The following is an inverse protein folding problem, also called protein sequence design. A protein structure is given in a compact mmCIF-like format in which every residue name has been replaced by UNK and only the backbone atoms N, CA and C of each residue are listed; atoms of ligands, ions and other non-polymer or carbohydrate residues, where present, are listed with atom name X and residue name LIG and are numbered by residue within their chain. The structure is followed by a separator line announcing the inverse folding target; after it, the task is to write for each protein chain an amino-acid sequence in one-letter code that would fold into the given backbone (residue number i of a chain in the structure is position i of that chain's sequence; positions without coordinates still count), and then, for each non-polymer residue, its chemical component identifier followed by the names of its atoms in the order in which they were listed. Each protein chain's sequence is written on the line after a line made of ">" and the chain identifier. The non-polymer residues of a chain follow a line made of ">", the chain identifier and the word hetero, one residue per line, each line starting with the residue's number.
data_IF_926450750980
#
_entry.id   IF_926450750980
#
_cell.length_a   1.000
_cell.length_b   1.000
_cell.length_c   1.000
_cell.angle_alpha   90.00
_cell.angle_beta   90.00
_cell.angle_gamma   90.00
#
_symmetry.space_group_name_H-M   'P 1'
#
loop_
_entity.id
_entity.type
_entity.pdbx_description
1 polymer ?
#
# COMPACT_ATOMS: atom_id res chain seq x y z
N UNK A 1 -17.92 -8.79 -13.21
CA UNK A 1 -17.75 -8.44 -11.66
C UNK A 1 -17.70 -7.10 -11.37
N UNK A 2 -16.08 -6.77 -11.73
CA UNK A 2 -15.66 -5.34 -10.90
C UNK A 2 -16.24 -4.34 -11.98
N UNK A 3 -16.12 -4.05 -12.65
CA UNK A 3 -16.67 -3.26 -13.92
C UNK A 3 -18.11 -2.55 -13.72
N UNK A 4 -18.74 -4.00 -13.36
CA UNK A 4 -20.24 -3.88 -13.05
C UNK A 4 -20.66 -3.12 -12.14
N UNK A 5 -19.78 -3.13 -11.08
CA UNK A 5 -20.02 -2.67 -9.59
C UNK A 5 -19.77 -1.00 -9.76
N UNK A 6 -18.23 -1.06 -10.36
CA UNK A 6 -17.76 0.71 -10.75
C UNK A 6 -19.16 1.51 -11.51
N UNK A 7 -19.04 0.50 -12.58
CA UNK A 7 -20.44 1.26 -13.05
C UNK A 7 -22.14 1.55 -12.55
N UNK A 8 -22.31 0.81 -11.77
CA UNK A 8 -23.28 0.56 -10.62
C UNK A 8 -23.68 1.84 -9.31
N UNK A 9 -21.90 1.94 -9.05
CA UNK A 9 -21.88 3.04 -8.22
C UNK A 9 -21.85 4.27 -9.07
N UNK A 10 -21.00 4.59 -9.96
CA UNK A 10 -21.23 5.93 -10.51
C UNK A 10 -22.71 6.47 -11.34
N UNK A 11 -23.47 5.47 -11.54
CA UNK A 11 -24.97 5.69 -11.97
C UNK A 11 -25.59 5.77 -10.38
N UNK A 12 -25.05 5.81 -9.20
CA UNK A 12 -25.91 6.04 -8.10
C UNK A 12 -25.28 7.16 -7.58
N UNK A 13 -24.19 8.17 -8.54
CA UNK A 13 -23.65 9.42 -7.67
C UNK A 13 -22.68 9.37 -7.00
N UNK A 14 -21.60 7.75 -6.84
CA UNK A 14 -21.05 7.63 -6.04
C UNK A 14 -19.30 8.06 -6.82
N UNK A 15 -18.53 8.75 -6.47
CA UNK A 15 -17.14 9.21 -6.96
C UNK A 15 -16.01 8.20 -6.71
N UNK A 16 -15.52 7.91 -7.87
CA UNK A 16 -14.53 6.80 -8.00
C UNK A 16 -13.74 6.63 -7.04
N UNK A 17 -13.45 5.65 -6.55
CA UNK A 17 -12.56 5.28 -5.00
C UNK A 17 -11.15 4.73 -5.62
N UNK A 18 -9.77 5.29 -5.85
CA UNK A 18 -8.55 4.72 -6.29
C UNK A 18 -8.27 3.92 -5.04
N UNK A 19 -7.85 3.16 -4.82
CA UNK A 19 -6.88 2.24 -4.33
C UNK A 19 -5.05 3.24 -4.09
N UNK A 20 -4.98 4.28 -3.69
CA UNK A 20 -3.61 4.72 -3.94
C UNK A 20 -2.95 5.78 -2.62
N UNK A 21 -1.79 6.09 -2.56
CA UNK A 21 -1.55 6.27 -1.53
C UNK A 21 -1.67 8.25 -1.96
N UNK A 22 -1.67 8.92 -1.01
CA UNK A 22 -1.94 10.29 -1.75
C UNK A 22 -0.65 11.58 -0.62
N UNK A 23 -0.52 12.30 -1.26
CA UNK A 23 1.03 12.80 -0.79
C UNK A 23 0.67 14.62 -0.83
N UNK A 24 -0.02 14.99 0.34
CA UNK A 24 -0.57 16.29 0.69
C UNK A 24 0.84 17.38 0.62
N UNK A 25 1.37 18.51 0.08
CA UNK A 25 2.25 19.20 0.25
C UNK A 25 1.59 20.64 -0.05
N UNK A 26 1.42 21.25 1.06
CA UNK A 26 1.12 22.73 1.39
C UNK A 26 1.72 23.74 0.57
N UNK A 27 0.83 24.03 0.01
CA UNK A 27 0.99 24.71 -1.52
C UNK A 27 1.44 26.48 -0.91
N UNK A 28 0.80 26.72 0.46
CA UNK A 28 0.70 28.79 0.99
C UNK A 28 -0.78 28.24 1.35
N UNK A 29 -1.30 29.95 1.49
CA UNK A 29 -2.04 30.38 2.20
C UNK A 29 -3.10 31.03 1.11
N UNK A 30 -4.53 31.00 1.09
CA UNK A 30 -5.28 31.54 0.15
C UNK A 30 -5.25 32.98 0.20
N UNK A 31 -6.51 33.42 0.28
CA UNK A 31 -6.41 35.40 -0.18
C UNK A 31 -6.93 35.34 1.43
N UNK A 32 -7.66 34.39 1.68
CA UNK A 32 -8.62 34.82 3.26
C UNK A 32 -7.34 33.67 4.57
N UNK A 33 -6.31 33.43 3.91
CA UNK A 33 -5.64 32.85 5.21
C UNK A 33 -5.32 31.34 5.53
N UNK A 34 -6.17 30.37 4.23
CA UNK A 34 -6.00 29.33 4.89
C UNK A 34 -5.26 28.58 3.92
N UNK A 35 -4.71 27.76 4.93
CA UNK A 35 -3.83 26.76 3.84
C UNK A 35 -4.57 25.62 2.45
N UNK A 36 -3.55 25.48 1.66
CA UNK A 36 -4.36 25.04 0.32
C UNK A 36 -2.82 23.33 0.54
N UNK A 37 -3.55 23.11 -0.14
CA UNK A 37 -2.68 21.33 -0.22
C UNK A 37 -2.83 21.26 -1.82
N UNK A 38 -1.64 20.32 -1.98
CA UNK A 38 -2.12 19.61 -3.47
C UNK A 38 -1.47 18.56 -3.26
N UNK A 39 -2.21 16.90 -4.28
CA UNK A 39 -2.19 15.65 -4.03
C UNK A 39 -0.51 15.86 -4.96
N UNK A 40 0.45 15.59 -4.71
CA UNK A 40 1.74 15.32 -5.24
C UNK A 40 2.37 13.74 -5.29
N UNK A 41 1.58 12.45 -5.05
CA UNK A 41 2.15 11.25 -4.74
C UNK A 41 2.32 10.63 -6.62
N UNK A 42 1.55 10.65 -7.38
CA UNK A 42 1.68 10.55 -8.71
C UNK A 42 2.99 11.06 -9.28
N UNK A 43 3.05 11.94 -9.25
CA UNK A 43 4.22 12.69 -9.78
C UNK A 43 5.55 12.18 -9.37
N UNK A 44 5.80 11.65 -8.61
CA UNK A 44 6.37 11.82 -7.81
C UNK A 44 6.75 10.04 -7.11
N UNK A 45 6.26 8.99 -8.08
CA UNK A 45 5.70 7.41 -8.06
C UNK A 45 5.48 6.91 -6.57
N UNK A 46 5.21 7.69 -5.77
CA UNK A 46 4.53 7.25 -4.14
C UNK A 46 3.60 7.14 -4.13
N UNK A 47 2.58 6.87 -5.23
CA UNK A 47 1.20 6.79 -5.31
C UNK A 47 1.05 5.06 -4.70
N UNK A 48 1.88 4.15 -4.85
CA UNK A 48 2.36 2.25 -4.52
C UNK A 48 3.39 2.37 -3.95
N UNK A 49 3.10 2.06 -2.67
CA UNK A 49 4.25 1.66 -1.79
C UNK A 49 4.36 0.47 -0.82
N UNK A 50 3.37 -0.60 -1.56
CA UNK A 50 2.72 -1.51 -0.53
C UNK A 50 1.92 -1.72 0.48
N UNK A 51 1.98 -2.84 1.23
CA UNK A 51 1.35 -2.14 2.79
C UNK A 51 2.34 -1.11 3.58
N UNK A 52 1.83 -0.33 3.88
CA UNK A 52 2.74 0.84 4.43
C UNK A 52 2.24 0.74 6.22
N UNK A 53 2.68 0.80 6.82
CA UNK A 53 3.34 0.76 8.51
C UNK A 53 3.28 2.67 8.82
N UNK A 54 4.33 3.15 8.55
CA UNK A 54 4.65 4.64 8.91
C UNK A 54 5.65 5.55 7.60
N UNK A 55 5.40 6.55 7.96
CA UNK A 55 5.96 7.63 6.76
C UNK A 55 7.13 8.62 7.89
N UNK A 56 8.45 8.29 7.51
CA UNK A 56 9.30 9.07 8.40
C UNK A 56 10.18 10.66 7.78
N UNK A 57 9.84 11.73 7.76
CA UNK A 57 10.67 12.88 7.63
C UNK A 57 11.68 13.07 7.85
N UNK A 58 13.04 12.62 7.50
CA UNK A 58 14.12 13.11 8.18
C UNK A 58 15.63 13.79 7.17
N UNK A 59 16.35 14.33 7.23
CA UNK A 59 17.39 14.65 6.60
C UNK A 59 18.38 13.66 6.76
N UNK A 60 18.25 12.68 5.47
CA UNK A 60 19.31 11.52 5.82
C UNK A 60 20.70 11.68 5.22
N UNK A 61 20.72 11.89 4.50
CA UNK A 61 22.08 12.44 3.51
C UNK A 61 22.99 14.20 4.15
N UNK A 62 21.78 15.04 5.27
CA UNK A 62 22.56 16.20 5.46
C UNK A 62 22.65 17.38 4.28
N UNK A 63 22.06 17.11 3.14
CA UNK A 63 21.76 18.46 2.47
C UNK A 63 20.80 19.23 2.66
N UNK A 64 20.24 19.31 4.13
CA UNK A 64 19.39 20.33 4.71
C UNK A 64 17.95 20.35 3.90
N UNK A 65 17.57 19.27 3.36
CA UNK A 65 16.48 19.02 2.96
C UNK A 65 15.88 17.56 3.29
N UNK A 66 14.69 17.25 3.85
CA UNK A 66 14.27 16.15 4.33
C UNK A 66 13.72 15.18 3.30
N UNK A 67 14.35 14.02 3.30
CA UNK A 67 13.91 13.29 2.88
C UNK A 67 12.70 12.07 3.69
N UNK A 68 12.20 11.22 2.74
CA UNK A 68 10.74 10.62 3.44
C UNK A 68 11.44 8.91 3.31
N UNK A 69 11.24 8.05 4.57
CA UNK A 69 10.90 7.21 4.43
C UNK A 69 9.97 6.17 4.73
N UNK A 70 9.37 5.14 4.40
CA UNK A 70 8.22 4.42 4.28
C UNK A 70 8.49 2.95 4.86
N UNK A 71 7.95 2.57 5.82
CA UNK A 71 8.20 1.05 6.74
C UNK A 71 6.75 0.31 6.14
N UNK A 72 7.49 -0.38 5.48
CA UNK A 72 6.71 -1.80 5.19
C UNK A 72 6.14 -3.16 5.66
N UNK A 73 5.61 -3.64 5.53
CA UNK A 73 5.80 -5.13 5.68
C UNK A 73 4.10 -5.90 5.78
N UNK A 74 3.53 -6.82 5.28
CA UNK A 74 2.72 -7.93 6.24
C UNK A 74 3.48 -9.07 6.41
N UNK A 75 3.24 -9.74 7.31
CA UNK A 75 4.26 -10.99 8.33
C UNK A 75 3.71 -12.40 7.34
N UNK A 76 2.63 -11.88 6.86
CA UNK A 76 1.35 -13.04 6.05
C UNK A 76 0.23 -12.78 5.13
N UNK A 77 -0.06 -12.68 4.83
CA UNK A 77 -1.73 -12.54 3.60
C UNK A 77 -2.28 -13.00 3.95
N UNK A 78 -3.26 -13.45 4.53
CA UNK A 78 -4.56 -13.60 5.27
C UNK A 78 -5.81 -13.33 4.46
N UNK A 79 -6.05 -12.26 3.91
CA UNK A 79 -6.55 -11.63 3.17
C UNK A 79 -6.61 -11.86 1.65
N UNK A 80 -5.27 -12.84 1.30
CA UNK A 80 -5.14 -13.54 -0.29
C UNK A 80 -6.74 -14.02 -0.55
N UNK A 81 -6.83 -14.74 -1.50
CA UNK A 81 -8.28 -15.02 -2.08
C UNK A 81 -8.02 -16.60 -2.01
N UNK A 82 -6.10 -17.17 -2.40
CA UNK A 82 -6.59 -18.56 -2.45
C UNK A 82 -6.14 -19.12 -0.68
N UNK A 83 -5.74 -18.05 0.14
CA UNK A 83 -5.93 -18.58 1.54
C UNK A 83 -7.42 -18.53 1.82
N UNK A 84 -8.46 -17.53 1.47
CA UNK A 84 -10.16 -17.55 1.50
C UNK A 84 -10.68 -19.00 1.16
N UNK A 85 -9.81 -19.19 0.21
CA UNK A 85 -10.64 -20.03 -0.70
C UNK A 85 -10.33 -21.29 -0.23
N UNK A 86 -9.46 -21.52 0.25
CA UNK A 86 -8.31 -22.99 0.57
C UNK A 86 -9.22 -22.77 2.26
N UNK A 87 -9.69 -21.90 3.12
CA UNK A 87 -9.78 -22.13 4.37
C UNK A 87 -11.41 -22.30 4.02
N UNK A 88 -12.10 -21.90 3.20
CA UNK A 88 -13.28 -22.14 2.63
C UNK A 88 -13.92 -23.49 2.59
N UNK A 89 -12.62 -24.00 1.77
CA UNK A 89 -13.36 -25.54 1.68
C UNK A 89 -12.80 -26.74 2.79
N UNK A 90 -11.99 -25.91 3.26
CA UNK A 90 -11.07 -26.65 4.80
C UNK A 90 -12.38 -27.20 5.78
N UNK A 91 -13.47 -25.76 5.90
CA UNK A 91 -14.54 -25.88 6.50
C UNK A 91 -15.84 -26.64 6.39
N UNK A 92 -15.34 -26.72 4.90
CA UNK A 92 -16.79 -27.34 4.25
C UNK A 92 -16.82 -28.93 4.64
N UNK A 93 -15.20 -29.46 4.85
CA UNK A 93 -14.99 -30.75 4.98
C UNK A 93 -15.15 -31.05 6.96
N UNK A 94 -16.17 -30.38 7.15
CA UNK A 94 -16.50 -31.05 9.04
C UNK A 94 -15.55 -31.53 9.86
N UNK A 95 -14.17 -30.82 9.58
CA UNK A 95 -13.14 -31.76 10.25
C UNK A 95 -13.20 -31.02 12.12
N UNK A 96 -12.72 -31.77 12.65
CA UNK A 96 -12.54 -31.18 14.23
C UNK A 96 -11.66 -30.10 14.25
N UNK A 97 -12.01 -29.07 15.23
CA UNK A 97 -11.51 -27.84 15.10
C UNK A 97 -9.85 -27.57 15.26
N UNK A 98 -9.18 -28.89 16.43
CA UNK A 98 -7.86 -29.37 16.11
C UNK A 98 -7.06 -29.63 14.50
N UNK A 99 -7.52 -30.08 14.05
CA UNK A 99 -7.10 -30.63 12.93
C UNK A 99 -7.57 -29.28 11.69
N UNK A 100 -8.53 -28.63 11.70
CA UNK A 100 -8.64 -27.54 10.86
C UNK A 100 -7.58 -26.80 11.54
N UNK A 101 -7.41 -26.45 12.62
CA UNK A 101 -6.00 -25.07 13.08
C UNK A 101 -5.10 -25.42 12.57
N UNK A 102 -4.69 -27.14 12.60
CA UNK A 102 -3.22 -27.75 12.10
C UNK A 102 -2.98 -27.03 10.74
N UNK A 103 -4.24 -27.92 9.71
CA UNK A 103 -4.02 -27.43 8.33
C UNK A 103 -3.85 -26.34 7.69
N UNK A 104 -5.04 -25.46 8.75
CA UNK A 104 -4.43 -23.56 8.48
C UNK A 104 -2.98 -23.32 8.54
N UNK A 105 -2.50 -23.51 9.70
CA UNK A 105 -1.17 -23.33 10.02
C UNK A 105 -0.23 -23.33 9.01
N UNK A 106 -0.25 -25.13 8.90
CA UNK A 106 0.53 -25.59 8.18
C UNK A 106 0.55 -24.74 6.55
N UNK A 107 -0.83 -24.62 6.06
CA UNK A 107 0.00 -23.82 5.13
C UNK A 107 0.06 -22.43 5.22
N UNK A 108 -0.46 -21.81 6.01
CA UNK A 108 -0.19 -20.06 6.45
C UNK A 108 1.22 -20.22 6.54
N UNK A 109 2.13 -21.24 6.92
CA UNK A 109 3.61 -21.47 6.96
C UNK A 109 4.74 -22.06 5.77
N UNK A 110 3.88 -22.53 5.03
CA UNK A 110 4.28 -22.59 3.31
C UNK A 110 3.78 -21.72 2.97
N UNK A 111 3.31 -20.60 2.73
CA UNK A 111 3.41 -19.44 2.12
C UNK A 111 4.84 -18.60 2.14
N UNK A 112 5.24 -18.27 0.49
CA UNK A 112 6.28 -17.41 1.04
C UNK A 112 5.96 -16.36 1.37
N UNK A 113 7.59 -15.83 1.96
CA UNK A 113 7.14 -14.52 3.08
C UNK A 113 7.27 -13.35 1.60
N UNK A 114 6.14 -12.50 2.33
CA UNK A 114 5.61 -11.61 1.34
C UNK A 114 7.00 -10.14 1.79
N UNK A 115 7.66 -10.43 1.86
CA UNK A 115 8.83 -9.35 2.34
C UNK A 115 8.26 -8.30 0.97
N UNK A 116 7.75 -7.09 1.64
CA UNK A 116 8.05 -5.78 0.90
C UNK A 116 9.30 -5.04 1.43
N UNK A 117 9.24 -4.73 0.30
CA UNK A 117 10.73 -3.35 0.55
C UNK A 117 10.33 -2.30 1.39
N UNK A 118 10.98 -1.68 2.19
CA UNK A 118 10.59 0.08 2.84
C UNK A 118 10.88 0.74 1.48
N UNK A 119 10.12 1.55 1.58
CA UNK A 119 10.91 3.02 0.11
C UNK A 119 11.30 4.02 1.11
N UNK A 120 12.49 4.33 0.02
CA UNK A 120 13.21 6.07 0.57
C UNK A 120 13.47 6.74 -0.59
N UNK A 121 13.03 8.04 0.15
CA UNK A 121 12.37 8.98 -1.20
C UNK A 121 13.23 9.94 -1.17
N UNK A 122 13.89 10.39 -1.75
CA UNK A 122 15.51 11.53 -1.57
C UNK A 122 14.70 12.60 -1.89
N UNK A 123 14.60 13.61 -1.77
CA UNK A 123 13.86 14.69 -1.74
C UNK A 123 15.11 15.97 -2.65
N UNK A 124 15.03 16.12 -4.10
CA UNK A 124 15.57 16.90 -5.00
C UNK A 124 15.21 18.71 -5.27
N UNK A 125 14.26 18.79 -4.39
CA UNK A 125 14.31 20.45 -4.64
C UNK A 125 12.92 20.31 -3.82
N UNK A 126 12.26 19.78 -2.86
CA UNK A 126 10.95 20.38 -2.08
C UNK A 126 10.06 19.76 -2.52
N UNK A 127 9.57 19.62 -4.03
CA UNK A 127 8.42 19.41 -4.65
C UNK A 127 8.74 18.07 -5.29
N UNK A 128 9.98 17.85 -5.04
CA UNK A 128 10.52 16.36 -6.48
C UNK A 128 11.29 15.81 -5.09
N UNK A 129 10.47 14.13 -5.42
CA UNK A 129 11.21 13.31 -4.33
C UNK A 129 11.59 11.77 -5.57
N UNK A 130 12.78 11.86 -5.43
CA UNK A 130 13.06 10.57 -6.38
C UNK A 130 13.32 9.02 -5.39
N UNK A 131 12.67 8.04 -5.41
CA UNK A 131 13.20 6.80 -5.42
C UNK A 131 14.60 6.32 -5.04
N UNK A 132 14.94 6.46 -3.77
CA UNK A 132 16.39 5.70 -3.41
C UNK A 132 16.17 4.65 -3.13
N UNK A 133 16.31 2.93 -3.71
CA UNK A 133 16.08 1.72 -3.62
C UNK A 133 17.83 1.75 -2.25
N UNK A 134 16.85 1.39 -1.06
CA UNK A 134 18.60 0.84 -0.66
C UNK A 134 18.88 -0.58 -0.77
N UNK A 135 20.03 -0.59 -1.16
CA UNK A 135 20.80 -1.83 -1.94
C UNK A 135 20.98 -2.80 -1.26
N UNK A 136 20.04 -3.24 -0.42
CA UNK A 136 19.78 -4.46 0.42
C UNK A 136 19.17 -5.53 -0.38
N UNK A 137 17.83 -5.17 -1.25
CA UNK A 137 16.58 -6.35 -1.74
C UNK A 137 16.48 -5.91 -2.88
N UNK A 138 17.07 -6.82 -3.69
CA UNK A 138 17.25 -7.13 -5.27
C UNK A 138 16.03 -7.73 -5.79
N UNK A 139 14.74 -7.07 -6.40
CA UNK A 139 14.39 -7.71 -7.39
C UNK A 139 13.06 -6.28 -8.31
N UNK A 140 13.35 -6.32 -9.55
CA UNK A 140 12.65 -5.46 -10.42
C UNK A 140 11.53 -4.75 -10.26
N UNK A 141 11.37 -3.86 -10.27
CA UNK A 141 9.89 -2.69 -10.52
C UNK A 141 9.41 -2.57 -11.44
N UNK A 142 8.71 -4.09 -11.76
CA UNK A 142 8.26 -4.11 -12.98
C UNK A 142 6.63 -4.66 -12.82
N UNK A 143 6.65 -5.84 -11.62
CA UNK A 143 6.00 -7.02 -11.58
C UNK A 143 4.47 -6.53 -10.24
N UNK A 144 5.13 -5.13 -9.36
CA UNK A 144 3.70 -5.37 -8.99
C UNK A 144 2.99 -4.26 -9.30
N UNK A 145 3.53 -3.33 -9.98
CA UNK A 145 2.11 -2.63 -10.91
C UNK A 145 0.82 -3.65 -11.46
N UNK A 146 1.37 -4.13 -11.75
CA UNK A 146 0.63 -5.27 -12.74
C UNK A 146 -0.77 -6.06 -12.32
N UNK A 147 -0.83 -5.80 -10.75
CA UNK A 147 -1.52 -6.91 -9.79
C UNK A 147 -2.32 -6.48 -9.26
N UNK A 148 -3.56 -7.00 -9.76
CA UNK A 148 -4.81 -6.60 -9.39
C UNK A 148 -4.79 -6.71 -7.84
N UNK A 149 -5.00 -5.44 -7.13
CA UNK A 149 -5.16 -5.37 -5.71
C UNK A 149 -6.72 -6.15 -5.05
N UNK A 150 -6.74 -7.16 -4.81
CA UNK A 150 -8.25 -7.34 -4.11
C UNK A 150 -8.85 -6.11 -3.40
N UNK A 151 -10.33 -6.01 -3.75
CA UNK A 151 -10.78 -4.65 -3.01
C UNK A 151 -11.26 -4.66 -1.62
N UNK A 152 -10.44 -3.99 -0.70
CA UNK A 152 -10.56 -4.07 0.21
C UNK A 152 -9.02 -3.00 0.87
N UNK A 153 -9.01 -1.41 0.87
CA UNK A 153 -7.76 -0.72 1.30
C UNK A 153 -8.18 0.64 2.16
N UNK A 154 -8.10 0.49 2.98
CA UNK A 154 -8.10 1.25 4.56
C UNK A 154 -6.41 1.63 4.39
N UNK A 155 -6.20 2.72 3.92
CA UNK A 155 -4.69 2.73 4.12
C UNK A 155 -4.92 4.98 4.34
N UNK A 156 -5.17 4.91 5.38
CA UNK A 156 -5.46 6.71 6.44
C UNK A 156 -4.24 6.71 6.75
N UNK A 157 -3.34 7.79 5.72
CA UNK A 157 -2.19 8.72 6.10
C UNK A 157 -3.30 9.88 6.70
N UNK A 158 -3.33 9.99 7.81
CA UNK A 158 -3.31 11.49 9.14
C UNK A 158 -1.98 11.38 9.04
N UNK A 159 -1.69 12.55 8.66
CA UNK A 159 -0.64 13.64 9.23
C UNK A 159 0.02 13.11 10.77
#
# INVERSE_FOLDING_TARGET
>A
MIEELFEVAEMRGYQPQFAQNVFQMCTGKDAKGHYQFSDIARINDMQHTDWSWSALFADYDNDGLKDMFISNGIPTDITNNDYIQFKSQLLKKNLDSTTTKKMLLEYLAGLEDMSFHNYFFRNEGGILFQISLISGSIQSHRAAMERPMPIWTWTVIWI
#
